data_IF_691549665204
#
_entry.id   IF_691549665204
#
_cell.length_a   1.000
_cell.length_b   1.000
_cell.length_c   1.000
_cell.angle_alpha   90.00
_cell.angle_beta   90.00
_cell.angle_gamma   90.00
#
_symmetry.space_group_name_H-M   'P 1'
#
loop_
_entity.id
_entity.type
_entity.pdbx_description
1 polymer ?
#
# COMPACT_ATOMS: atom_id res chain seq x y z
N UNK A 1 -83.79 19.38 48.32
CA UNK A 1 -83.70 20.71 47.86
C UNK A 1 -82.27 20.72 47.11
N UNK A 2 -81.94 20.35 46.22
CA UNK A 2 -82.14 20.76 45.23
C UNK A 2 -81.43 19.19 43.78
N UNK A 3 -81.56 18.44 42.56
CA UNK A 3 -81.71 17.63 41.71
C UNK A 3 -80.85 18.30 41.06
N UNK A 4 -79.62 17.86 40.42
CA UNK A 4 -78.77 18.28 39.72
C UNK A 4 -78.67 17.34 38.77
N UNK A 5 -79.07 17.50 37.39
CA UNK A 5 -79.26 16.71 36.23
C UNK A 5 -77.73 16.08 35.46
N UNK A 6 -77.22 14.45 35.49
CA UNK A 6 -75.98 14.54 34.71
C UNK A 6 -76.72 14.19 33.49
N UNK A 7 -75.96 14.58 32.37
CA UNK A 7 -76.62 14.03 31.43
C UNK A 7 -75.59 12.77 30.82
N UNK A 8 -76.20 11.96 29.50
CA UNK A 8 -76.10 10.97 29.24
C UNK A 8 -75.14 10.77 28.61
N UNK A 9 -73.73 10.17 28.55
CA UNK A 9 -72.54 9.87 27.75
C UNK A 9 -73.16 9.08 26.22
N UNK A 10 -73.15 9.63 25.21
CA UNK A 10 -73.43 8.95 24.28
C UNK A 10 -72.31 8.36 23.50
N UNK A 11 -72.39 7.12 23.88
CA UNK A 11 -71.44 5.79 23.60
C UNK A 11 -71.39 5.65 22.09
N UNK A 12 -70.40 6.82 21.34
CA UNK A 12 -70.28 6.24 19.50
C UNK A 12 -69.44 4.95 19.31
N UNK A 13 -69.79 4.21 18.83
CA UNK A 13 -69.84 2.44 18.08
C UNK A 13 -68.37 2.70 16.88
N UNK A 14 -67.61 2.75 17.72
CA UNK A 14 -66.72 2.58 16.46
C UNK A 14 -66.84 1.37 15.77
N UNK A 15 -66.49 1.30 14.71
CA UNK A 15 -66.35 0.77 13.72
C UNK A 15 -65.41 -0.08 13.63
N UNK A 16 -65.70 -1.90 13.88
CA UNK A 16 -64.34 -2.92 14.15
C UNK A 16 -63.62 -2.99 12.86
N UNK A 17 -64.07 -2.39 11.45
CA UNK A 17 -62.89 -1.80 10.47
C UNK A 17 -61.88 -0.91 10.44
N UNK A 18 -62.15 -0.26 11.24
CA UNK A 18 -61.18 1.00 11.55
C UNK A 18 -60.29 0.51 12.42
N UNK A 19 -60.31 -0.39 12.66
CA UNK A 19 -58.88 -0.97 14.13
C UNK A 19 -58.50 -2.07 13.03
N UNK A 20 -58.99 -2.82 12.07
CA UNK A 20 -58.48 -3.53 11.11
C UNK A 20 -57.54 -2.91 9.80
N UNK A 21 -58.01 -2.32 9.64
CA UNK A 21 -56.88 -1.40 8.74
C UNK A 21 -55.78 -0.68 9.31
N UNK A 22 -55.92 -0.21 11.09
CA UNK A 22 -54.76 0.56 11.84
C UNK A 22 -53.95 -0.69 12.31
N UNK A 23 -54.08 -1.65 12.53
CA UNK A 23 -53.50 -3.33 12.56
C UNK A 23 -52.38 -3.38 11.17
N UNK A 24 -52.78 -3.33 10.00
CA UNK A 24 -52.63 -3.78 9.11
C UNK A 24 -51.32 -2.74 8.68
N UNK A 25 -51.06 -1.09 8.73
CA UNK A 25 -50.67 -0.43 8.86
C UNK A 25 -49.68 -0.27 9.60
N UNK A 26 -49.59 -0.91 10.76
CA UNK A 26 -48.46 -1.22 11.39
C UNK A 26 -47.71 -2.65 11.80
N UNK A 27 -48.59 -3.29 11.00
CA UNK A 27 -47.83 -4.54 10.56
C UNK A 27 -47.14 -4.44 9.37
N UNK A 28 -47.48 -3.76 8.52
CA UNK A 28 -46.52 -3.10 7.11
C UNK A 28 -45.13 -2.12 7.19
N UNK A 29 -45.38 -1.43 8.41
CA UNK A 29 -44.50 -0.33 8.77
C UNK A 29 -43.46 -1.06 9.70
N UNK A 30 -43.73 -2.29 10.14
CA UNK A 30 -42.66 -3.64 10.81
C UNK A 30 -42.02 -4.63 10.31
N UNK A 31 -42.48 -4.72 8.49
CA UNK A 31 -41.99 -5.67 7.75
C UNK A 31 -40.88 -5.24 6.60
N UNK A 32 -40.97 -3.56 6.83
CA UNK A 32 -39.72 -3.37 5.50
C UNK A 32 -38.75 -3.63 6.52
N UNK A 33 -37.88 -4.65 5.66
CA UNK A 33 -36.33 -5.00 6.12
C UNK A 33 -35.59 -4.49 6.15
N UNK A 34 -34.93 -3.84 7.49
CA UNK A 34 -33.73 -2.47 7.23
C UNK A 34 -32.69 -3.47 6.49
N UNK A 35 -32.77 -2.89 4.94
CA UNK A 35 -31.63 -3.04 4.46
C UNK A 35 -30.42 -2.09 4.44
N UNK A 36 -30.00 -3.10 6.04
CA UNK A 36 -28.91 -2.57 6.11
C UNK A 36 -27.90 -2.00 4.82
N UNK A 37 -27.55 -1.07 4.08
CA UNK A 37 -26.69 -1.00 3.43
C UNK A 37 -25.59 -1.63 4.36
N UNK A 38 -24.97 -2.66 3.89
CA UNK A 38 -24.01 -3.08 3.40
C UNK A 38 -22.86 -2.88 2.82
N UNK A 39 -22.78 -1.42 3.16
CA UNK A 39 -21.46 -0.52 2.63
C UNK A 39 -20.72 -1.73 2.11
N UNK A 40 -20.71 -1.74 1.24
CA UNK A 40 -19.59 -2.62 0.39
C UNK A 40 -17.98 -1.95 0.56
N UNK A 41 -17.17 -3.11 0.97
CA UNK A 41 -16.37 -2.72 1.18
C UNK A 41 -15.38 -3.03 -0.02
N UNK A 42 -14.66 -1.26 -0.28
CA UNK A 42 -13.92 -1.17 -1.46
C UNK A 42 -12.44 -2.21 -1.33
N UNK A 43 -13.00 -2.93 -2.31
CA UNK A 43 -12.27 -4.43 -2.75
C UNK A 43 -11.33 -3.87 -4.26
N UNK A 44 -9.96 -4.34 -2.58
CA UNK A 44 -8.97 -4.20 -3.74
C UNK A 44 -8.63 -4.93 -4.99
N UNK A 45 -8.61 -4.36 -6.16
CA UNK A 45 -7.90 -5.32 -7.23
C UNK A 45 -7.28 -4.44 -8.01
N UNK A 46 -5.80 -4.90 -7.41
CA UNK A 46 -4.73 -3.72 -7.91
C UNK A 46 -3.19 -4.99 -8.57
N UNK A 47 -2.42 -4.33 -9.32
CA UNK A 47 -1.26 -4.50 -9.46
C UNK A 47 -0.23 -3.20 -9.48
N UNK A 48 1.33 -4.18 -9.21
CA UNK A 48 2.42 -3.25 -8.77
C UNK A 48 2.88 -3.08 -10.35
N UNK A 49 3.51 -2.04 -11.09
CA UNK A 49 4.33 -1.48 -12.03
C UNK A 49 5.31 -1.25 -11.19
N UNK A 50 6.50 -2.19 -11.69
CA UNK A 50 7.73 -2.14 -11.19
C UNK A 50 9.10 -1.50 -12.32
N UNK A 51 9.86 -1.49 -12.14
CA UNK A 51 11.78 -0.68 -12.87
C UNK A 51 11.16 -1.75 -13.64
N UNK A 52 11.01 -2.86 -13.42
CA UNK A 52 11.39 -3.60 -14.45
C UNK A 52 10.16 -4.04 -15.66
N UNK A 53 9.38 -3.48 -15.71
CA UNK A 53 8.31 -2.86 -16.93
C UNK A 53 8.69 -2.55 -17.78
N UNK A 54 9.69 -2.89 -18.08
CA UNK A 54 10.12 -1.97 -19.16
C UNK A 54 9.30 -1.44 -20.64
N UNK A 55 8.53 -2.31 -21.03
CA UNK A 55 7.71 -2.78 -21.52
C UNK A 55 6.90 -1.09 -21.75
N UNK A 56 6.49 -1.21 -20.52
CA UNK A 56 5.01 -0.34 -19.60
C UNK A 56 5.60 1.28 -19.78
N UNK A 57 6.49 1.19 -19.31
CA UNK A 57 7.41 2.69 -19.31
C UNK A 57 8.23 3.12 -20.77
N UNK A 58 7.86 2.24 -21.81
CA UNK A 58 8.63 2.86 -22.69
C UNK A 58 8.14 4.31 -24.03
N UNK A 59 6.21 4.14 -23.44
CA UNK A 59 6.01 4.93 -23.78
C UNK A 59 4.45 5.14 -24.26
N UNK A 60 4.02 6.32 -24.23
CA UNK A 60 2.49 6.65 -24.21
C UNK A 60 1.31 5.35 -24.70
N UNK A 61 1.86 4.83 -25.85
CA UNK A 61 0.98 3.99 -26.41
C UNK A 61 0.76 2.72 -25.55
N UNK A 62 2.83 2.27 -25.10
CA UNK A 62 2.55 0.88 -24.34
C UNK A 62 1.38 1.32 -22.66
N UNK A 63 1.38 2.42 -22.23
CA UNK A 63 1.20 3.13 -20.86
C UNK A 63 -0.52 2.45 -21.33
N UNK A 64 -1.20 3.28 -22.59
CA UNK A 64 -2.36 2.97 -22.93
C UNK A 64 -2.75 1.53 -23.00
N UNK A 65 -2.34 0.37 -23.46
CA UNK A 65 -2.51 -0.79 -23.98
C UNK A 65 -2.12 -1.35 -22.01
N UNK A 66 -1.26 -1.28 -21.07
CA UNK A 66 -1.28 -2.13 -20.17
C UNK A 66 -2.78 -1.83 -19.13
N UNK A 67 -2.95 -0.29 -19.12
CA UNK A 67 -4.09 0.23 -18.52
C UNK A 67 -5.52 -0.06 -19.16
N UNK A 68 -6.02 -0.31 -20.32
CA UNK A 68 -6.94 -1.13 -21.40
C UNK A 68 -7.14 -2.87 -20.79
N UNK A 69 -5.88 -3.19 -20.96
CA UNK A 69 -5.64 -4.69 -20.45
C UNK A 69 -6.27 -4.90 -19.29
N UNK A 70 -5.46 -4.16 -18.42
CA UNK A 70 -6.09 -4.07 -16.88
C UNK A 70 -7.84 -3.51 -16.72
N UNK A 71 -8.21 -2.87 -17.16
CA UNK A 71 -9.28 -2.99 -17.02
C UNK A 71 -10.66 -3.64 -17.92
N UNK A 72 -10.16 -3.84 -18.82
CA UNK A 72 -10.80 -5.13 -19.36
C UNK A 72 -10.71 -6.70 -18.62
N UNK A 73 -9.99 -6.92 -17.52
CA UNK A 73 -9.31 -8.18 -16.26
C UNK A 73 -10.29 -7.80 -15.15
N UNK A 74 -11.17 -6.32 -15.21
CA UNK A 74 -11.63 -6.08 -14.12
C UNK A 74 -10.77 -5.24 -12.85
N UNK A 75 -9.71 -5.14 -12.89
CA UNK A 75 -8.81 -4.03 -12.28
C UNK A 75 -9.67 -3.09 -11.65
N UNK A 76 -9.25 -2.63 -10.53
CA UNK A 76 -9.25 -1.12 -10.12
C UNK A 76 -7.92 -0.24 -9.62
N UNK A 77 -7.06 -0.77 -9.42
CA UNK A 77 -5.69 0.08 -8.92
C UNK A 77 -4.91 -0.33 -9.78
N UNK A 78 -3.89 0.75 -9.98
CA UNK A 78 -2.29 0.57 -10.49
C UNK A 78 -1.14 1.32 -9.16
N UNK A 79 -0.37 0.49 -9.02
CA UNK A 79 0.87 1.00 -8.10
C UNK A 79 2.01 1.44 -9.09
N UNK A 80 2.27 2.00 -9.94
CA UNK A 80 3.38 2.64 -10.68
C UNK A 80 4.80 2.72 -9.23
N UNK A 81 5.90 2.39 -9.95
CA UNK A 81 7.03 2.83 -8.98
C UNK A 81 7.25 4.35 -9.40
N UNK A 82 7.69 4.86 -8.52
CA UNK A 82 8.10 6.52 -8.26
C UNK A 82 9.66 6.70 -7.84
N UNK A 83 9.80 5.57 -6.51
CA UNK A 83 11.18 5.97 -6.21
C UNK A 83 11.68 4.26 -5.99
N UNK A 84 12.89 3.89 -6.63
CA UNK A 84 13.34 2.86 -6.81
C UNK A 84 14.92 3.24 -7.35
N UNK A 85 15.96 2.34 -6.92
CA UNK A 85 17.40 1.88 -6.93
C UNK A 85 18.15 2.97 -6.68
N UNK A 86 17.74 4.15 -6.06
CA UNK A 86 18.16 5.50 -6.09
C UNK A 86 17.58 6.90 -6.70
N UNK A 87 17.41 5.95 -7.88
CA UNK A 87 15.86 7.16 -8.90
C UNK A 87 14.79 7.06 -8.30
N UNK A 88 14.01 8.89 -8.68
CA UNK A 88 12.82 9.07 -9.42
C UNK A 88 12.56 8.56 -10.59
N UNK A 89 11.20 8.04 -10.62
CA UNK A 89 10.39 7.12 -12.03
C UNK A 89 9.75 8.48 -12.82
N UNK A 90 10.07 9.79 -12.30
CA UNK A 90 9.21 10.48 -12.97
C UNK A 90 10.21 12.05 -12.49
N UNK A 91 9.73 13.33 -13.67
CA UNK A 91 11.03 14.44 -14.04
C UNK A 91 10.67 15.03 -12.41
N UNK A 92 12.00 15.06 -11.25
CA UNK A 92 12.10 15.37 -10.29
C UNK A 92 12.77 17.02 -10.07
N UNK A 93 12.40 18.24 -9.47
CA UNK A 93 12.92 19.16 -9.15
C UNK A 93 14.08 18.64 -7.92
N UNK A 94 13.25 18.11 -6.58
CA UNK A 94 14.09 17.83 -5.79
C UNK A 94 15.26 16.82 -5.87
N UNK A 95 14.89 15.71 -7.35
CA UNK A 95 15.83 14.60 -7.06
C UNK A 95 17.30 15.52 -8.08
N UNK A 96 16.79 16.39 -8.65
CA UNK A 96 17.76 17.08 -9.60
C UNK A 96 18.77 18.24 -8.79
N UNK A 97 18.12 18.45 -7.66
CA UNK A 97 18.62 19.28 -6.90
C UNK A 97 19.89 18.43 -5.97
N UNK A 98 19.86 17.27 -6.02
CA UNK A 98 20.63 16.67 -5.24
C UNK A 98 21.40 16.18 -5.99
N UNK A 99 21.51 16.01 -6.95
CA UNK A 99 22.80 15.52 -8.34
C UNK A 99 22.01 13.73 -8.28
N UNK A 100 20.77 13.54 -8.55
CA UNK A 100 20.25 12.34 -8.79
C UNK A 100 19.66 11.93 -9.93
N UNK A 101 19.90 11.90 -10.77
CA UNK A 101 19.59 11.37 -11.85
C UNK A 101 17.91 10.74 -12.15
N UNK A 102 17.24 11.35 -12.64
CA UNK A 102 15.59 10.55 -13.22
C UNK A 102 16.17 9.53 -13.51
N UNK A 103 15.11 8.46 -13.07
CA UNK A 103 14.94 6.99 -14.50
C UNK A 103 14.63 7.39 -15.97
N UNK A 104 15.37 7.31 -16.77
CA UNK A 104 15.61 7.42 -18.24
C UNK A 104 15.20 5.91 -18.83
N UNK A 105 14.25 5.60 -18.58
CA UNK A 105 13.97 4.61 -19.71
C UNK A 105 14.45 4.39 -21.38
N UNK A 106 15.29 4.17 -22.19
CA UNK A 106 15.48 4.29 -23.79
C UNK A 106 14.40 4.63 -24.48
N UNK A 107 15.08 5.70 -25.05
CA UNK A 107 13.45 6.08 -25.87
C UNK A 107 12.58 6.80 -25.22
N UNK A 108 12.30 7.44 -24.10
CA UNK A 108 11.31 7.77 -23.43
C UNK A 108 11.98 9.53 -22.83
N UNK A 109 13.09 9.76 -23.12
CA UNK A 109 13.77 11.19 -23.24
C UNK A 109 12.66 12.20 -23.56
N UNK A 110 12.78 12.53 -21.96
CA UNK A 110 11.63 14.09 -21.93
C UNK A 110 10.02 13.67 -21.71
N UNK A 111 9.86 12.85 -21.47
CA UNK A 111 8.29 11.98 -21.14
C UNK A 111 8.17 12.07 -19.98
N UNK A 112 7.58 12.67 -19.81
CA UNK A 112 6.69 12.20 -18.15
C UNK A 112 5.72 10.87 -17.61
N UNK A 113 6.12 9.69 -18.20
CA UNK A 113 5.79 8.36 -17.50
C UNK A 113 4.18 8.47 -17.10
N UNK A 114 4.80 9.01 -15.38
CA UNK A 114 4.07 8.75 -15.08
C UNK A 114 2.87 9.48 -15.01
N UNK A 115 2.69 10.65 -15.76
CA UNK A 115 1.48 11.61 -15.55
C UNK A 115 0.66 10.68 -16.88
N UNK A 116 1.40 10.15 -17.81
CA UNK A 116 0.65 9.09 -18.63
C UNK A 116 0.46 8.12 -18.17
N UNK A 117 0.70 7.49 -17.09
CA UNK A 117 0.00 6.11 -16.14
C UNK A 117 -1.26 6.68 -15.39
N UNK A 118 -1.45 8.06 -14.79
CA UNK A 118 -2.47 8.70 -13.85
C UNK A 118 -3.66 8.93 -14.92
N UNK A 119 -2.72 9.78 -16.05
CA UNK A 119 -4.38 10.25 -17.03
C UNK A 119 -5.04 8.71 -17.54
N UNK A 120 -3.96 7.70 -18.11
CA UNK A 120 -4.86 6.40 -18.84
C UNK A 120 -5.58 5.62 -17.52
N UNK A 121 -5.02 5.69 -16.25
CA UNK A 121 -6.28 5.02 -15.28
C UNK A 121 -7.15 5.50 -14.96
N UNK A 122 -6.97 7.10 -14.81
CA UNK A 122 -8.68 8.08 -14.35
C UNK A 122 -9.16 8.04 -15.93
N UNK A 123 -9.09 7.99 -16.97
CA UNK A 123 -9.62 7.92 -17.80
C UNK A 123 -10.39 6.27 -18.48
N UNK A 124 -10.09 5.53 -17.16
CA UNK A 124 -10.41 4.13 -17.51
C UNK A 124 -11.19 3.67 -16.33
N UNK A 125 -11.45 4.79 -15.60
CA UNK A 125 -11.74 4.64 -13.72
C UNK A 125 -10.83 3.35 -12.85
N UNK A 126 -9.52 3.67 -12.94
CA UNK A 126 -8.57 2.81 -12.12
C UNK A 126 -7.75 3.71 -11.51
N UNK A 127 -7.72 3.43 -9.77
CA UNK A 127 -6.71 4.57 -9.03
C UNK A 127 -5.81 4.29 -9.31
N UNK A 128 -4.33 5.97 -9.60
CA UNK A 128 -3.45 5.67 -9.46
C UNK A 128 -2.61 6.08 -8.23
N UNK A 129 -2.06 4.79 -7.40
CA UNK A 129 -1.72 5.03 -6.32
C UNK A 129 0.28 4.68 -6.52
N UNK A 130 1.15 6.03 -6.48
CA UNK A 130 2.27 6.15 -6.27
C UNK A 130 2.69 5.08 -5.99
N UNK A 131 3.84 4.32 -6.12
CA UNK A 131 4.25 3.15 -5.34
C UNK A 131 5.92 3.56 -4.76
N UNK A 132 6.43 3.89 -3.50
CA UNK A 132 7.66 3.77 -3.15
C UNK A 132 8.56 2.87 -2.94
N UNK A 133 8.85 1.87 -3.79
CA UNK A 133 9.44 0.48 -3.97
C UNK A 133 10.00 0.34 -2.79
N UNK A 134 11.48 1.29 -3.21
CA UNK A 134 12.81 1.19 -2.35
C UNK A 134 12.73 2.40 -1.10
N UNK A 135 11.70 2.77 -0.62
CA UNK A 135 11.77 3.58 0.73
C UNK A 135 12.97 4.11 1.12
N UNK A 136 13.56 3.26 2.13
CA UNK A 136 15.03 3.84 2.93
C UNK A 136 16.13 3.33 1.99
N UNK A 137 15.82 1.83 1.46
CA UNK A 137 16.75 1.37 0.95
C UNK A 137 17.61 1.90 -0.40
N UNK A 138 19.27 1.79 -0.59
CA UNK A 138 19.65 2.37 -1.86
C UNK A 138 20.60 1.15 -2.95
N UNK A 139 20.44 1.43 -3.85
CA UNK A 139 21.80 0.53 -4.01
C UNK A 139 23.34 0.38 -3.41
N UNK A 140 24.26 0.14 -3.26
CA UNK A 140 25.61 0.13 -3.01
C UNK A 140 26.30 0.63 -4.01
N UNK A 141 27.71 0.64 -3.89
CA UNK A 141 28.98 0.90 -4.77
C UNK A 141 29.57 -0.11 -5.20
N UNK A 142 28.12 -1.56 -6.20
CA UNK A 142 29.15 -2.51 -6.79
C UNK A 142 28.65 -1.88 -8.03
N UNK A 143 28.43 -3.25 -8.89
CA UNK A 143 28.23 -3.09 -10.42
C UNK A 143 27.53 -1.48 -10.60
N UNK A 144 25.98 -1.67 -9.86
CA UNK A 144 25.22 -1.18 -10.36
C UNK A 144 25.16 0.86 -9.87
N UNK A 145 26.63 0.67 -9.34
CA UNK A 145 27.37 2.40 -8.91
C UNK A 145 28.25 2.88 -10.32
N UNK A 146 28.79 1.33 -10.95
CA UNK A 146 29.00 1.88 -11.97
C UNK A 146 28.55 2.32 -13.52
N UNK A 147 27.64 1.99 -13.25
CA UNK A 147 26.37 2.38 -14.07
C UNK A 147 25.37 3.58 -13.49
N UNK A 148 25.97 4.19 -12.87
CA UNK A 148 25.33 5.27 -11.79
C UNK A 148 24.47 5.30 -10.93
N UNK A 149 24.20 4.38 -10.59
CA UNK A 149 23.39 4.04 -10.00
C UNK A 149 23.36 3.93 -8.21
N UNK A 150 24.39 4.15 -7.70
CA UNK A 150 24.52 4.08 -6.83
C UNK A 150 24.88 6.01 -6.24
N UNK A 151 24.68 6.53 -7.26
CA UNK A 151 25.13 8.00 -6.77
C UNK A 151 24.93 8.75 -5.45
N UNK A 152 23.59 8.36 -4.98
CA UNK A 152 23.02 8.62 -3.76
C UNK A 152 23.70 8.57 -2.68
N UNK A 153 24.35 6.80 -2.58
CA UNK A 153 24.83 6.48 -1.15
C UNK A 153 26.48 7.21 -1.58
N UNK A 154 26.81 7.06 -2.68
CA UNK A 154 28.38 7.36 -2.68
C UNK A 154 28.11 9.20 -2.20
N UNK A 155 26.90 10.01 -3.07
CA UNK A 155 26.68 11.75 -2.96
C UNK A 155 27.05 11.98 -1.63
N UNK A 156 25.98 11.04 -0.75
CA UNK A 156 25.67 10.87 0.74
C UNK A 156 26.04 10.48 1.82
N UNK A 157 27.21 10.10 2.02
CA UNK A 157 27.72 8.84 2.73
C UNK A 157 27.44 9.03 4.13
N UNK A 158 27.06 10.10 4.66
CA UNK A 158 26.35 10.56 5.98
C UNK A 158 25.37 10.39 5.77
N UNK A 159 24.62 10.12 4.85
CA UNK A 159 22.99 9.81 5.23
C UNK A 159 22.97 8.04 5.60
N UNK A 160 23.77 7.74 5.25
CA UNK A 160 23.97 6.13 5.73
C UNK A 160 24.20 5.58 6.81
N UNK A 161 22.88 4.69 7.44
CA UNK A 161 22.96 4.07 8.40
C UNK A 161 24.35 2.78 8.51
N UNK A 162 24.49 2.15 9.64
CA UNK A 162 25.56 1.26 9.90
C UNK A 162 25.00 0.13 10.86
N UNK A 163 25.50 -1.17 9.93
CA UNK A 163 25.44 -2.13 11.58
C UNK A 163 26.63 -1.86 12.55
N UNK A 164 26.09 -2.91 13.69
CA UNK A 164 27.54 -2.54 14.87
C UNK A 164 28.81 -2.76 14.83
N UNK A 165 29.35 -3.16 13.65
CA UNK A 165 30.73 -3.97 13.29
C UNK A 165 31.12 -2.69 12.09
N UNK A 166 30.74 -1.37 12.10
CA UNK A 166 30.57 -0.45 10.78
C UNK A 166 30.41 -0.24 9.14
N UNK A 167 29.60 -1.71 8.97
CA UNK A 167 29.10 -2.29 7.80
C UNK A 167 28.24 -1.46 7.47
N UNK A 168 27.74 -0.57 6.00
CA UNK A 168 26.70 0.06 5.67
C UNK A 168 26.01 -0.26 4.39
N UNK A 169 26.92 -2.27 4.00
CA UNK A 169 26.41 -3.24 3.44
C UNK A 169 25.64 -3.82 3.69
N UNK A 170 23.99 -4.48 3.11
CA UNK A 170 23.45 -5.47 3.38
C UNK A 170 23.37 -6.35 1.71
N UNK A 171 22.91 -7.93 2.26
CA UNK A 171 22.25 -8.31 0.92
C UNK A 171 20.90 -8.73 0.99
N UNK A 172 20.13 -8.45 0.19
CA UNK A 172 18.59 -7.94 -0.59
C UNK A 172 18.72 -9.33 -2.00
N UNK A 173 17.23 -8.78 -2.11
CA UNK A 173 16.84 -9.20 -3.36
C UNK A 173 17.25 -8.72 -4.85
N UNK A 174 17.51 -7.15 -4.42
CA UNK A 174 18.25 -6.96 -5.44
C UNK A 174 19.32 -6.78 -5.24
N UNK A 175 20.50 -7.20 -4.59
CA UNK A 175 21.70 -7.72 -4.63
C UNK A 175 22.34 -6.70 -3.22
N UNK A 176 23.79 -6.16 -3.61
CA UNK A 176 24.35 -5.62 -2.46
C UNK A 176 23.27 -4.08 -2.53
N UNK A 177 23.28 -3.70 -1.13
CA UNK A 177 22.51 -2.75 -0.76
C UNK A 177 23.04 -1.77 0.43
N UNK A 178 22.65 -0.63 0.44
CA UNK A 178 22.73 0.31 1.54
C UNK A 178 21.53 1.05 1.80
N UNK A 179 21.45 1.28 3.12
CA UNK A 179 20.74 1.96 4.10
C UNK A 179 20.17 3.42 4.06
N UNK A 180 19.40 4.53 3.53
CA UNK A 180 19.35 5.57 4.35
C UNK A 180 18.87 5.43 5.56
N UNK A 181 19.68 5.88 6.48
CA UNK A 181 19.25 6.38 7.80
C UNK A 181 17.95 7.46 7.83
N UNK A 182 16.39 6.33 8.67
CA UNK A 182 15.31 7.08 8.84
C UNK A 182 15.67 7.82 10.20
N UNK A 183 16.22 7.96 10.87
CA UNK A 183 16.35 8.90 11.66
C UNK A 183 16.91 10.65 11.62
N UNK A 184 17.60 10.09 10.21
CA UNK A 184 18.62 11.39 9.55
C UNK A 184 17.64 12.60 9.49
N UNK A 185 17.55 13.74 9.85
CA UNK A 185 16.61 14.74 9.46
C UNK A 185 16.81 15.60 7.93
N UNK A 186 17.95 14.98 7.40
CA UNK A 186 18.03 15.42 5.77
C UNK A 186 17.64 14.26 4.79
N UNK A 187 17.57 13.15 5.46
CA UNK A 187 16.98 11.70 4.56
C UNK A 187 15.57 11.89 5.21
N UNK A 188 14.56 12.12 6.14
CA UNK A 188 13.36 12.54 6.14
C UNK A 188 13.12 13.39 5.51
N UNK A 189 13.71 14.76 5.67
CA UNK A 189 13.32 16.02 4.79
C UNK A 189 13.01 15.62 2.87
N UNK A 190 14.27 14.76 2.76
CA UNK A 190 14.24 14.30 0.84
C UNK A 190 13.37 13.53 0.72
N UNK A 191 12.86 12.89 1.50
CA UNK A 191 11.34 11.85 1.69
C UNK A 191 10.47 13.14 1.41
N UNK A 192 10.27 13.50 2.16
CA UNK A 192 9.15 14.53 2.62
C UNK A 192 9.35 15.08 0.95
N UNK A 193 10.24 15.95 0.75
CA UNK A 193 10.15 16.55 -0.01
C UNK A 193 9.77 15.86 -1.50
N UNK A 194 9.98 14.65 -1.67
CA UNK A 194 9.76 14.10 -2.60
C UNK A 194 7.95 13.85 -3.01
N UNK A 195 7.82 13.69 -2.04
CA UNK A 195 5.97 13.28 -1.80
C UNK A 195 5.54 14.62 -1.34
N UNK A 196 5.61 15.67 -1.14
CA UNK A 196 4.80 17.24 -1.48
C UNK A 196 4.94 17.45 -3.08
N UNK A 197 6.23 17.18 -4.05
CA UNK A 197 6.36 17.35 -4.94
C UNK A 197 5.60 16.62 -5.86
N UNK A 198 5.24 15.03 -5.16
CA UNK A 198 4.80 14.08 -6.28
C UNK A 198 3.01 15.17 -6.04
N UNK A 199 2.59 15.43 -4.42
CA UNK A 199 1.40 15.55 -4.41
C UNK A 199 1.15 16.52 -5.06
N UNK A 200 1.68 17.44 -5.11
CA UNK A 200 1.44 19.15 -5.71
C UNK A 200 1.67 18.78 -7.47
N UNK A 201 2.26 18.28 -7.60
CA UNK A 201 2.40 18.21 -9.36
C UNK A 201 1.56 17.27 -9.77
N UNK A 202 0.82 16.07 -9.53
CA UNK A 202 0.36 14.94 -9.79
C UNK A 202 -1.09 14.83 -9.56
N UNK A 203 -2.40 14.60 -9.92
CA UNK A 203 -3.35 13.90 -9.78
C UNK A 203 -3.97 13.06 -9.40
N UNK A 204 -2.83 11.89 -8.24
CA UNK A 204 -2.52 10.87 -7.58
C UNK A 204 -4.04 10.77 -6.77
N UNK A 205 -3.96 8.89 -6.92
CA UNK A 205 -4.99 8.79 -6.15
C UNK A 205 -4.59 8.66 -4.26
N UNK A 206 -3.42 8.34 -4.01
CA UNK A 206 -2.94 7.85 -2.61
C UNK A 206 -1.39 7.60 -3.28
N UNK A 207 -0.48 7.17 -2.16
CA UNK A 207 1.15 6.96 -1.91
C UNK A 207 1.22 5.77 -1.46
N UNK A 208 1.69 4.77 -1.85
CA UNK A 208 2.11 3.55 -1.51
C UNK A 208 3.62 3.51 -0.80
N UNK A 209 3.87 2.89 0.32
CA UNK A 209 5.34 2.86 1.08
C UNK A 209 5.38 1.49 1.39
N UNK A 210 6.49 1.05 0.49
CA UNK A 210 6.99 -0.73 0.67
C UNK A 210 7.45 -0.99 2.08
N UNK A 211 7.71 -2.09 2.16
CA UNK A 211 8.37 -3.01 3.33
C UNK A 211 10.00 -2.26 3.21
N UNK A 212 10.05 -2.11 2.40
CA UNK A 212 11.60 -1.26 2.75
C UNK A 212 11.80 0.06 3.07
N UNK A 213 10.53 0.70 3.49
CA UNK A 213 10.21 1.97 4.29
C UNK A 213 10.17 1.69 5.49
N UNK A 214 11.94 1.26 5.79
CA UNK A 214 12.25 0.35 7.40
C UNK A 214 13.19 0.36 7.44
N UNK A 215 14.11 -0.07 8.25
CA UNK A 215 15.64 -0.67 8.40
C UNK A 215 15.62 -2.34 8.84
N UNK A 216 16.33 -2.49 8.56
CA UNK A 216 17.02 -4.24 9.14
C UNK A 216 17.41 -3.87 10.39
N UNK A 217 17.03 -5.19 11.32
CA UNK A 217 17.06 -4.69 12.67
C UNK A 217 19.04 -4.56 13.08
N UNK A 218 19.51 -4.82 11.94
CA UNK A 218 21.36 -5.15 12.22
C UNK A 218 21.58 -3.62 12.28
N UNK A 219 21.05 -2.62 11.85
CA UNK A 219 21.45 -1.37 11.69
C UNK A 219 21.34 -0.39 12.58
N UNK A 220 21.48 0.90 12.66
CA UNK A 220 21.37 1.92 13.59
C UNK A 220 22.70 2.16 14.31
N UNK A 221 23.57 1.75 14.29
CA UNK A 221 24.83 1.99 14.55
C UNK A 221 25.66 2.81 14.44
N UNK A 222 25.16 3.89 13.30
CA UNK A 222 25.70 5.05 12.81
C UNK A 222 25.95 5.97 14.39
N UNK A 223 26.63 6.75 14.05
CA UNK A 223 27.37 7.85 14.84
C UNK A 223 25.65 8.58 15.19
N UNK A 224 25.38 8.96 14.26
CA UNK A 224 23.90 9.69 14.70
C UNK A 224 22.59 9.26 15.42
N UNK A 225 22.79 7.95 15.00
CA UNK A 225 21.88 7.19 15.62
C UNK A 225 22.12 6.95 17.30
N UNK A 226 23.49 6.36 17.47
CA UNK A 226 24.12 6.11 18.94
C UNK A 226 23.73 7.21 19.68
N UNK A 227 24.38 8.59 19.06
CA UNK A 227 24.07 9.93 20.10
C UNK A 227 23.02 10.36 20.11
N UNK A 228 21.91 9.99 19.41
CA UNK A 228 20.09 10.48 19.29
C UNK A 228 19.67 9.63 20.17
N UNK A 229 19.83 8.17 20.28
CA UNK A 229 19.53 7.23 21.74
C UNK A 229 19.95 7.74 23.04
N UNK A 230 21.73 7.89 22.95
CA UNK A 230 22.20 8.56 24.33
C UNK A 230 21.16 9.36 24.72
N UNK A 231 21.17 10.45 23.67
CA UNK A 231 20.71 11.83 24.23
C UNK A 231 19.05 11.59 24.96
N UNK A 232 18.34 10.76 23.73
CA UNK A 232 17.04 10.39 24.17
C UNK A 232 16.57 9.60 26.02
N UNK A 233 17.73 8.25 25.88
CA UNK A 233 17.53 7.80 26.49
C UNK A 233 19.02 7.66 28.11
N UNK A 234 20.06 8.63 28.25
CA UNK A 234 20.72 8.29 28.23
C UNK A 234 21.84 6.79 28.61
N UNK A 235 21.33 6.30 27.76
CA UNK A 235 21.87 4.60 27.63
C UNK A 235 22.64 4.58 25.91
N UNK A 236 23.94 3.89 26.03
CA UNK A 236 24.28 3.33 25.08
C UNK A 236 23.68 1.82 24.20
N UNK A 237 23.38 2.10 22.76
CA UNK A 237 22.62 0.66 22.11
C UNK A 237 23.26 -0.22 22.52
N UNK A 238 22.29 -1.43 22.63
CA UNK A 238 22.72 -2.70 23.44
C UNK A 238 23.27 -3.51 22.29
N UNK A 239 24.40 -4.01 22.50
CA UNK A 239 25.25 -5.00 21.77
C UNK A 239 24.30 -5.94 21.00
N UNK A 240 23.42 -6.30 21.17
CA UNK A 240 21.53 -7.15 20.33
C UNK A 240 21.33 -6.69 19.38
N UNK A 241 21.25 -6.50 18.34
CA UNK A 241 20.41 -5.58 17.16
C UNK A 241 18.60 -6.19 17.84
N UNK A 242 18.14 -7.21 18.35
CA UNK A 242 17.16 -8.02 18.76
C UNK A 242 16.63 -7.55 19.82
N UNK A 243 17.80 -6.78 21.01
CA UNK A 243 16.88 -6.56 22.32
C UNK A 243 15.96 -5.44 22.19
N UNK A 244 14.51 -6.09 22.85
CA UNK A 244 13.30 -5.53 22.68
C UNK A 244 13.01 -4.00 22.91
N UNK A 245 13.93 -3.14 23.71
CA UNK A 245 13.97 -2.06 23.94
C UNK A 245 14.82 -1.12 22.92
N UNK A 246 15.20 -1.52 21.75
CA UNK A 246 16.47 -0.75 20.90
C UNK A 246 15.51 -1.15 19.95
N UNK A 247 15.26 -2.45 19.85
CA UNK A 247 13.84 -2.24 18.72
C UNK A 247 12.77 -1.45 18.88
N UNK A 248 11.91 -1.02 19.86
CA UNK A 248 10.93 -0.69 20.14
C UNK A 248 11.12 1.19 19.77
N UNK A 249 12.37 1.21 20.22
CA UNK A 249 12.84 2.64 20.31
C UNK A 249 12.89 2.79 18.39
N UNK A 250 13.41 2.07 17.59
CA UNK A 250 13.81 2.47 16.51
C UNK A 250 12.99 2.83 15.80
N UNK A 251 11.42 1.37 15.94
CA UNK A 251 10.43 1.36 15.22
C UNK A 251 9.65 2.09 15.75
N UNK A 252 9.48 2.94 17.01
CA UNK A 252 8.90 4.46 17.26
C UNK A 252 9.39 5.01 16.71
N UNK A 253 10.92 5.48 16.19
CA UNK A 253 11.45 6.69 15.34
C UNK A 253 10.60 6.48 13.89
N UNK A 254 11.01 5.54 13.38
CA UNK A 254 9.95 5.29 11.47
C UNK A 254 8.37 5.44 12.03
N UNK A 255 7.87 5.28 13.04
CA UNK A 255 6.50 5.25 13.89
C UNK A 255 6.26 6.97 13.51
N UNK A 256 6.86 7.98 14.13
CA UNK A 256 7.05 9.21 14.08
C UNK A 256 7.20 9.71 12.93
N UNK A 257 8.15 9.12 11.93
CA UNK A 257 8.33 9.85 10.77
C UNK A 257 6.92 9.52 9.81
N UNK A 258 6.30 8.43 10.04
CA UNK A 258 4.99 7.92 9.27
C UNK A 258 4.22 8.57 9.53
N UNK A 259 4.06 9.43 10.94
CA UNK A 259 3.00 10.26 11.66
C UNK A 259 3.20 12.01 10.46
N UNK A 260 4.37 12.10 10.76
CA UNK A 260 4.61 13.29 10.11
C UNK A 260 4.86 13.08 8.16
N UNK A 261 4.38 12.01 7.68
CA UNK A 261 4.50 11.92 6.13
C UNK A 261 2.73 12.47 5.99
N UNK A 262 2.16 11.51 6.94
CA UNK A 262 0.79 11.33 6.59
C UNK A 262 0.17 12.86 6.93
N UNK A 263 0.62 13.54 7.71
CA UNK A 263 0.05 14.82 8.17
C UNK A 263 0.68 15.93 6.92
N UNK A 264 1.87 15.25 6.51
CA UNK A 264 2.07 16.35 5.58
C UNK A 264 1.43 16.23 4.12
N UNK A 265 0.86 14.97 4.22
CA UNK A 265 0.17 14.85 2.68
C UNK A 265 -1.21 14.99 3.16
N UNK A 266 -1.92 15.09 3.97
CA UNK A 266 -2.88 15.26 4.36
C UNK A 266 -3.44 16.82 4.32
N UNK A 267 -2.05 17.55 5.14
CA UNK A 267 -2.75 19.21 4.77
C UNK A 267 -2.85 19.69 3.22
N UNK A 268 -2.08 18.59 2.09
CA UNK A 268 -1.71 19.06 1.21
C UNK A 268 -3.30 18.71 0.31
N UNK A 269 -3.83 17.21 0.25
CA UNK A 269 -4.67 16.55 -0.12
C UNK A 269 -5.52 15.99 0.99
N UNK A 270 -6.32 16.09 1.44
CA UNK A 270 -6.79 15.46 3.24
C UNK A 270 -7.17 13.99 2.51
N UNK A 271 -8.21 13.80 1.15
CA UNK A 271 -8.58 12.47 0.69
C UNK A 271 -7.68 11.43 0.10
N UNK A 272 -6.82 11.93 0.32
CA UNK A 272 -5.55 11.21 -0.65
C UNK A 272 -5.50 9.49 0.50
N UNK A 273 -5.09 8.68 -0.08
CA UNK A 273 -4.74 7.32 0.38
C UNK A 273 -3.38 7.24 0.40
N UNK A 274 -3.32 7.09 1.96
CA UNK A 274 -2.03 6.58 2.98
C UNK A 274 -1.71 5.23 2.82
N UNK A 275 -1.38 4.49 1.56
CA UNK A 275 -1.53 3.33 1.74
C UNK A 275 -0.04 2.46 2.03
N UNK A 276 0.00 1.13 2.69
CA UNK A 276 1.33 0.63 2.89
C UNK A 276 1.46 -0.73 2.81
N UNK A 277 2.69 -1.42 2.19
CA UNK A 277 2.42 -2.70 1.29
C UNK A 277 3.44 -3.80 2.29
N UNK A 278 3.89 -4.05 3.62
CA UNK A 278 4.92 -4.28 4.87
C UNK A 278 4.37 -5.91 4.38
N UNK A 279 5.40 -6.72 5.30
CA UNK A 279 5.51 -7.77 5.60
C UNK A 279 4.57 -8.09 6.09
N UNK A 280 4.26 -9.40 6.64
CA UNK A 280 3.23 -9.90 7.97
C UNK A 280 4.03 -9.27 9.38
N UNK A 281 3.08 -8.76 10.66
CA UNK A 281 3.22 -8.38 11.63
C UNK A 281 4.47 -8.52 12.55
N UNK A 282 4.81 -10.14 12.72
CA UNK A 282 5.94 -10.43 13.49
C UNK A 282 7.31 -10.11 12.98
N UNK A 283 7.15 -10.09 11.20
CA UNK A 283 8.78 -10.18 10.58
C UNK A 283 8.94 -8.56 10.60
N UNK A 284 7.94 -7.88 10.06
CA UNK A 284 7.92 -6.61 9.68
C UNK A 284 8.64 -5.82 11.19
N UNK A 285 7.96 -6.02 11.91
CA UNK A 285 8.37 -5.56 13.66
C UNK A 285 9.91 -5.85 13.81
N UNK A 286 9.91 -6.90 13.94
CA UNK A 286 10.81 -7.11 15.23
C UNK A 286 12.57 -7.53 13.71
N UNK A 287 12.30 -7.53 12.30
CA UNK A 287 13.51 -7.78 11.86
C UNK A 287 13.22 -6.33 10.67
N UNK A 288 12.21 -5.71 10.60
CA UNK A 288 12.48 -4.58 9.84
C UNK A 288 12.26 -3.31 10.59
N UNK A 289 11.95 -3.34 11.55
CA UNK A 289 11.22 -2.10 12.37
C UNK A 289 9.74 -1.11 11.82
N UNK A 290 9.17 -1.87 11.22
CA UNK A 290 7.92 -1.59 11.10
C UNK A 290 6.68 -2.21 11.57
N UNK A 291 6.44 -0.98 12.74
CA UNK A 291 5.63 -1.15 13.31
C UNK A 291 3.84 -0.92 12.55
N UNK A 292 3.73 -1.66 11.85
CA UNK A 292 2.37 -1.16 10.65
C UNK A 292 1.32 -1.25 11.40
N UNK A 293 0.80 -2.10 12.35
CA UNK A 293 -0.56 -2.33 13.01
C UNK A 293 -0.56 -1.19 13.84
N UNK A 294 0.59 -0.97 14.78
CA UNK A 294 -0.03 0.57 15.46
C UNK A 294 -0.23 1.77 14.31
N UNK A 295 0.80 1.89 13.48
CA UNK A 295 0.22 3.00 12.32
C UNK A 295 -1.50 2.53 12.50
N UNK A 296 -1.85 1.81 11.88
CA UNK A 296 -2.88 1.95 11.24
C UNK A 296 -4.26 2.15 12.74
N UNK A 297 -3.78 1.28 13.86
CA UNK A 297 -4.01 2.25 14.97
C UNK A 297 -4.55 3.21 15.42
N UNK A 298 -2.98 4.21 15.21
CA UNK A 298 -3.10 5.64 15.22
C UNK A 298 -3.70 6.31 14.18
N UNK A 299 -4.41 5.71 12.94
CA UNK A 299 -5.37 6.10 11.71
C UNK A 299 -4.69 7.31 10.83
N UNK A 300 -3.38 6.26 10.81
CA UNK A 300 -2.35 7.32 9.90
C UNK A 300 -2.41 6.42 8.75
N UNK A 301 -2.90 4.93 8.68
CA UNK A 301 -2.76 4.23 7.42
C UNK A 301 -4.58 4.33 6.86
N UNK A 302 -4.36 4.01 5.72
CA UNK A 302 -6.34 3.84 4.85
C UNK A 302 -6.32 3.32 4.01
N UNK A 303 -5.32 2.70 3.90
CA UNK A 303 -4.89 0.99 2.90
C UNK A 303 -3.77 -0.15 3.38
N UNK A 304 -4.13 -1.32 3.93
CA UNK A 304 -2.93 -2.32 3.67
C UNK A 304 -2.90 -3.40 2.53
N UNK A 305 -2.03 -3.24 2.38
CA UNK A 305 -1.64 -4.38 1.15
C UNK A 305 -0.72 -5.22 1.82
N UNK A 306 -0.46 -6.54 2.43
CA UNK A 306 0.04 -7.15 3.08
C UNK A 306 0.87 -7.68 2.05
N UNK A 307 2.04 -8.04 1.66
CA UNK A 307 3.17 -8.83 1.10
C UNK A 307 2.89 -10.30 1.17
N UNK A 308 2.69 -11.22 0.61
CA UNK A 308 2.41 -12.45 1.43
C UNK A 308 2.79 -13.58 0.16
N UNK A 309 4.40 -13.47 0.00
CA UNK A 309 5.47 -13.91 -1.10
C UNK A 309 5.61 -15.59 -0.98
N UNK A 310 4.61 -16.40 -0.67
CA UNK A 310 5.00 -17.91 -0.32
C UNK A 310 4.59 -19.10 -1.53
N UNK A 311 5.33 -19.56 -1.79
CA UNK A 311 5.16 -20.94 -2.87
C UNK A 311 3.89 -22.27 -2.64
N UNK A 312 3.74 -22.66 -1.32
CA UNK A 312 3.04 -23.21 -0.65
C UNK A 312 1.85 -22.69 -0.29
N UNK A 313 0.85 -23.55 0.42
CA UNK A 313 -0.67 -22.89 0.19
C UNK A 313 -0.92 -22.57 1.71
N UNK A 314 -0.41 -23.76 2.44
CA UNK A 314 -0.50 -24.06 4.02
C UNK A 314 0.35 -22.65 4.67
N UNK A 315 1.52 -22.45 4.40
CA UNK A 315 2.56 -21.05 4.33
C UNK A 315 1.42 -19.58 4.19
N UNK A 316 1.14 -19.56 2.97
CA UNK A 316 0.43 -18.11 2.54
C UNK A 316 -1.30 -18.40 3.36
N UNK A 317 -1.29 -19.34 3.31
CA UNK A 317 -3.06 -19.17 4.28
C UNK A 317 -2.81 -18.82 5.84
N UNK A 318 -1.47 -19.23 6.34
CA UNK A 318 -1.29 -18.98 7.61
C UNK A 318 -1.08 -17.77 7.87
N UNK A 319 -0.24 -16.70 6.63
CA UNK A 319 -0.22 -15.59 6.60
C UNK A 319 -1.47 -14.73 7.19
N UNK A 320 -2.44 -15.25 6.03
CA UNK A 320 -3.78 -14.05 6.06
C UNK A 320 -4.67 -14.30 6.95
N UNK A 321 -4.27 -15.77 8.05
CA UNK A 321 -5.13 -15.99 8.90
C UNK A 321 -4.98 -15.39 10.05
N UNK A 322 -3.79 -14.72 10.21
CA UNK A 322 -3.07 -14.15 11.39
C UNK A 322 -4.42 -12.84 12.00
N UNK A 323 -4.52 -12.62 13.12
CA UNK A 323 -5.27 -11.86 13.98
C UNK A 323 -5.04 -10.43 13.91
N UNK A 324 -3.78 -10.26 13.47
CA UNK A 324 -3.90 -8.84 12.83
C UNK A 324 -4.32 -8.53 11.76
N UNK A 325 -4.26 -9.44 10.71
CA UNK A 325 -5.36 -9.27 9.57
C UNK A 325 -6.65 -9.47 9.38
N UNK A 326 -7.59 -9.82 10.96
CA UNK A 326 -8.41 -10.25 10.98
C UNK A 326 -9.35 -8.41 12.02
N UNK A 327 -8.08 -7.95 12.50
CA UNK A 327 -8.18 -6.59 13.03
C UNK A 327 -8.33 -5.55 12.07
N UNK A 328 -7.32 -5.34 11.64
CA UNK A 328 -7.20 -4.22 10.53
C UNK A 328 -8.32 -4.32 9.38
N UNK A 329 -8.40 -5.71 9.07
CA UNK A 329 -9.77 -6.01 7.71
C UNK A 329 -11.08 -4.98 8.32
N UNK A 330 -11.17 -4.84 9.70
CA UNK A 330 -12.52 -4.06 10.21
C UNK A 330 -12.56 -2.58 10.17
N UNK A 331 -11.49 -2.34 9.75
CA UNK A 331 -10.96 -0.40 10.27
C UNK A 331 -10.69 -0.24 8.40
N UNK A 332 -9.71 -1.12 8.07
CA UNK A 332 -9.35 -0.10 6.77
C UNK A 332 -9.55 -1.13 5.66
N UNK A 333 -9.82 -0.74 4.40
CA UNK A 333 -9.53 -1.36 2.97
C UNK A 333 -8.30 -2.36 3.43
N UNK A 334 -8.41 -3.76 3.13
CA UNK A 334 -7.32 -4.53 3.56
C UNK A 334 -7.04 -5.65 2.12
N UNK A 335 -5.72 -5.60 1.73
CA UNK A 335 -5.29 -6.59 0.44
C UNK A 335 -4.19 -7.42 0.78
N UNK A 336 -4.27 -8.35 -0.29
CA UNK A 336 -3.19 -9.27 0.00
C UNK A 336 -2.23 -8.94 -1.19
N UNK A 337 -1.09 -9.12 -1.09
CA UNK A 337 -0.42 -9.10 -2.15
C UNK A 337 0.02 -10.35 -2.25
N UNK A 338 0.17 -10.54 -4.08
CA UNK A 338 0.56 -12.35 -4.46
C UNK A 338 1.40 -11.97 -5.59
N UNK A 339 2.55 -13.09 -5.19
CA UNK A 339 3.43 -12.99 -6.03
C UNK A 339 3.21 -13.69 -7.74
N UNK A 340 2.95 -13.28 -8.99
CA UNK A 340 2.67 -13.68 -9.96
C UNK A 340 3.39 -13.74 -10.98
N UNK A 341 5.23 -13.90 -10.40
CA UNK A 341 6.00 -14.25 -11.02
C UNK A 341 7.18 -13.75 -10.49
N UNK A 342 8.61 -13.97 -10.84
CA UNK A 342 10.22 -13.33 -10.98
C UNK A 342 10.35 -13.52 -12.63
N UNK A 343 10.48 -12.88 -13.06
CA UNK A 343 11.82 -12.78 -14.41
C UNK A 343 12.68 -14.52 -14.13
N UNK A 344 13.13 -14.79 -13.47
CA UNK A 344 13.84 -15.47 -12.95
C UNK A 344 13.01 -17.02 -12.59
N UNK A 345 12.04 -16.93 -11.95
CA UNK A 345 11.21 -17.81 -11.12
C UNK A 345 9.80 -17.73 -11.54
N UNK A 346 9.21 -18.13 -12.22
CA UNK A 346 7.75 -18.11 -12.83
C UNK A 346 6.67 -18.71 -11.99
N UNK A 347 6.32 -18.13 -11.68
CA UNK A 347 4.84 -19.12 -10.78
C UNK A 347 3.55 -19.19 -11.95
N UNK A 348 2.95 -20.48 -11.43
CA UNK A 348 1.81 -21.34 -12.63
C UNK A 348 0.62 -21.14 -12.32
N UNK A 349 -0.02 -20.32 -12.81
CA UNK A 349 -1.70 -20.28 -12.88
C UNK A 349 -2.28 -21.27 -12.00
N UNK A 350 -1.77 -22.11 -11.33
CA UNK A 350 -2.70 -22.85 -10.68
C UNK A 350 -2.39 -22.60 -9.44
N UNK A 351 -1.17 -22.05 -9.08
CA UNK A 351 -0.70 -21.95 -7.94
C UNK A 351 -1.04 -20.24 -7.86
N UNK A 352 -1.69 -19.71 -8.79
CA UNK A 352 -1.81 -18.38 -8.40
C UNK A 352 -3.53 -18.32 -7.95
N UNK A 353 -4.36 -18.80 -8.91
CA UNK A 353 -5.48 -19.56 -8.89
C UNK A 353 -5.85 -19.88 -7.32
N UNK A 354 -5.19 -20.74 -6.50
CA UNK A 354 -5.31 -21.43 -5.37
C UNK A 354 -5.39 -20.33 -4.24
N UNK A 355 -4.29 -19.48 -4.20
CA UNK A 355 -3.88 -18.18 -3.53
C UNK A 355 -4.82 -17.50 -3.94
N UNK A 356 -5.68 -17.07 -4.57
CA UNK A 356 -6.36 -15.79 -5.40
C UNK A 356 -7.45 -16.27 -4.68
N UNK A 357 -8.25 -17.87 -5.02
CA UNK A 357 -9.73 -18.37 -3.78
C UNK A 357 -9.24 -18.39 -1.99
N UNK A 358 -8.38 -18.19 -2.25
CA UNK A 358 -7.70 -18.25 -0.44
C UNK A 358 -8.62 -16.68 -0.30
N UNK A 359 -7.46 -15.90 -0.95
CA UNK A 359 -8.04 -14.46 -0.47
C UNK A 359 -9.42 -14.06 -0.92
N UNK A 360 -10.00 -14.48 -1.71
CA UNK A 360 -11.28 -14.34 -2.21
C UNK A 360 -12.89 -14.95 -1.19
N UNK A 361 -12.15 -15.78 -0.40
CA UNK A 361 -12.58 -16.14 0.99
C UNK A 361 -12.90 -16.06 2.02
N UNK A 362 -12.05 -15.31 2.24
CA UNK A 362 -11.61 -14.23 3.45
C UNK A 362 -11.86 -12.57 3.14
N UNK A 363 -12.37 -12.07 1.65
CA UNK A 363 -13.51 -11.56 1.52
C UNK A 363 -12.55 -9.72 1.54
N UNK A 364 -10.87 -10.47 1.21
CA UNK A 364 -9.62 -9.22 1.22
C UNK A 364 -9.68 -8.97 -0.21
N UNK A 365 -9.03 -7.63 -0.39
CA UNK A 365 -8.55 -7.86 -1.71
C UNK A 365 -7.74 -8.20 -2.15
N UNK A 366 -7.02 -8.05 -3.48
CA UNK A 366 -5.60 -8.93 -4.20
C UNK A 366 -4.85 -7.88 -4.63
N UNK A 367 -3.44 -7.93 -4.30
CA UNK A 367 -2.57 -7.26 -5.51
C UNK A 367 -1.62 -7.58 -6.05
N UNK A 368 -1.34 -7.82 -7.33
CA UNK A 368 -0.28 -8.66 -8.07
C UNK A 368 0.88 -8.26 -8.50
N UNK A 369 2.01 -8.88 -7.65
CA UNK A 369 3.52 -8.68 -8.12
C UNK A 369 4.15 -9.14 -9.22
N UNK A 370 4.69 -8.79 -10.35
CA UNK A 370 4.05 -7.51 -10.88
C UNK A 370 3.63 -7.40 -12.01
N UNK A 371 3.30 -6.49 -13.26
CA UNK A 371 2.46 -6.64 -14.89
C UNK A 371 3.10 -7.21 -15.37
N UNK A 372 4.54 -7.14 -15.62
CA UNK A 372 5.11 -8.20 -16.37
C UNK A 372 4.86 -9.83 -17.07
N UNK A 373 5.02 -10.07 -14.94
CA UNK A 373 4.71 -11.68 -14.68
C UNK A 373 3.37 -12.07 -14.84
N UNK A 374 2.22 -10.93 -14.58
CA UNK A 374 0.89 -11.69 -15.31
C UNK A 374 0.78 -12.30 -16.45
N UNK A 375 1.65 -11.88 -17.35
CA UNK A 375 1.56 -12.25 -18.96
C UNK A 375 2.77 -12.90 -19.59
N UNK A 376 3.88 -12.88 -19.17
CA UNK A 376 4.98 -12.90 -19.37
C UNK A 376 5.84 -13.87 -18.49
N UNK A 377 6.52 -14.36 -18.87
CA UNK A 377 7.64 -15.46 -18.29
C UNK A 377 6.93 -16.78 -17.17
N UNK A 378 6.39 -17.17 -17.58
CA UNK A 378 5.41 -18.21 -17.26
C UNK A 378 5.20 -19.27 -18.12
N UNK A 379 4.76 -20.38 -16.93
CA UNK A 379 4.45 -21.98 -17.69
C UNK A 379 3.60 -21.98 -18.84
N UNK A 380 2.72 -21.15 -19.04
CA UNK A 380 1.13 -21.11 -19.38
C UNK A 380 0.90 -19.90 -20.92
N UNK A 381 0.37 -20.28 -21.33
CA UNK A 381 0.46 -19.41 -22.82
C UNK A 381 -0.12 -18.02 -22.43
N UNK A 382 0.19 -16.95 -22.95
CA UNK A 382 -0.85 -15.60 -23.15
C UNK A 382 -1.96 -15.95 -23.02
N UNK A 383 -2.49 -16.58 -23.86
CA UNK A 383 -3.95 -16.75 -23.82
C UNK A 383 -4.68 -17.69 -22.83
N UNK A 384 -4.23 -18.43 -22.08
CA UNK A 384 -4.34 -19.39 -20.73
C UNK A 384 -4.07 -18.08 -20.09
N UNK A 385 -2.96 -17.40 -19.83
CA UNK A 385 -2.91 -16.25 -18.46
C UNK A 385 -4.37 -15.28 -18.62
N UNK A 386 -4.39 -14.80 -20.01
CA UNK A 386 -5.67 -13.64 -19.87
C UNK A 386 -6.65 -14.46 -19.33
N UNK A 387 -6.83 -15.93 -19.79
CA UNK A 387 -8.39 -16.65 -19.17
C UNK A 387 -8.44 -16.90 -17.78
N UNK A 388 -7.61 -17.35 -16.98
CA UNK A 388 -7.04 -17.36 -15.78
C UNK A 388 -7.34 -15.86 -14.81
N UNK A 389 -6.57 -14.53 -15.21
CA UNK A 389 -7.10 -13.58 -14.91
C UNK A 389 -8.61 -13.15 -14.90
N UNK A 390 -9.43 -13.43 -16.15
CA UNK A 390 -10.55 -13.21 -16.46
C UNK A 390 -11.49 -13.64 -15.66
N UNK A 391 -10.99 -14.86 -15.07
CA UNK A 391 -11.63 -15.56 -13.96
C UNK A 391 -11.82 -14.84 -12.37
N UNK A 392 -10.54 -14.14 -12.73
CA UNK A 392 -10.58 -14.03 -10.97
C UNK A 392 -11.52 -12.58 -10.64
N UNK A 393 -12.14 -12.00 -11.39
CA UNK A 393 -12.98 -10.31 -11.20
C UNK A 393 -13.99 -10.14 -12.26
N UNK A 394 -14.85 -11.45 -12.56
CA UNK A 394 -15.90 -11.50 -13.55
C UNK A 394 -16.56 -10.57 -13.56
N UNK A 395 -16.80 -9.78 -12.23
CA UNK A 395 -17.52 -8.72 -12.51
C UNK A 395 -16.90 -7.01 -12.13
N UNK A 396 -17.04 -5.92 -12.48
CA UNK A 396 -16.41 -4.93 -12.44
C UNK A 396 -16.89 -4.24 -11.38
N UNK A 397 -15.59 -3.96 -10.42
CA UNK A 397 -15.56 -3.51 -9.36
C UNK A 397 -15.12 -1.75 -9.20
N UNK A 398 -15.80 -1.06 -9.30
CA UNK A 398 -15.09 0.72 -8.56
C UNK A 398 -14.40 1.27 -7.54
N UNK A 399 -13.31 1.50 -7.28
CA UNK A 399 -12.68 2.00 -6.35
C UNK A 399 -12.99 3.60 -6.57
N UNK A 400 -13.87 4.55 -5.57
CA UNK A 400 -13.98 5.48 -5.57
C UNK A 400 -12.62 6.14 -5.21
N UNK A 401 -11.93 6.95 -6.15
CA UNK A 401 -10.92 8.08 -4.96
C UNK A 401 -12.08 8.48 -4.08
N UNK A 402 -11.95 9.18 -3.03
CA UNK A 402 -12.87 10.20 -1.71
C UNK A 402 -13.04 11.20 -2.40
N UNK A 403 -14.52 12.02 -2.81
CA UNK A 403 -14.29 12.95 -3.27
C UNK A 403 -14.42 14.21 -2.53
#
# INVERSE_FOLDING_TARGET
MDQTNWPRKIWKKFSPWLCLISLLTVVLIHSVPSVTAQMSREEIRGVWVTSNDLNVFKDRAQVKDAVTKLRRLNFNTIYPVVWNSGYVMYPSNVAKSLDIQPFVFRGSDGHDILADIINQAHSQNLLAIPWFEFGFMTPNTGELALNKXGELALNKPDWLTKTRDGSVVSMSAAGEVSWLNPFHPQVQKFIIDLLVELTNNYDIDGIQFDDHTSLPHEFGYDDYTVNLYKQETGKNPPANSQDPEWVAWRANKITEFMVRLNHTIKQIKPKLIFSVSPNYYNHAYRFQLQDWLNWVRLNIVDELVMQVYRSDLESFTSKIARDEIQEVRQIIPTGIGIMAGLRTSPVPMQQITKQVRTVQREELGIVFFYYETLWNRSPETLEQRLEGFRNFFPYPSVRVAAE
#
